data_IF_410651851048
#
_entry.id   IF_410651851048
#
_cell.length_a   1.000
_cell.length_b   1.000
_cell.length_c   1.000
_cell.angle_alpha   90.00
_cell.angle_beta   90.00
_cell.angle_gamma   90.00
#
_symmetry.space_group_name_H-M   'P 1'
#
loop_
_entity.id
_entity.type
_entity.pdbx_description
1 polymer ?
#
# COMPACT_ATOMS: atom_id res chain seq x y z
N UNK A 1 37.31 -38.59 -22.46
CA UNK A 1 36.62 -37.82 -21.45
C UNK A 1 35.60 -37.68 -22.20
N UNK A 2 33.78 -38.27 -21.85
CA UNK A 2 33.04 -38.59 -22.69
C UNK A 2 32.36 -37.43 -23.43
N UNK A 3 32.26 -37.36 -24.48
CA UNK A 3 31.47 -36.04 -25.30
C UNK A 3 30.08 -36.23 -24.53
N UNK A 4 29.01 -36.84 -23.82
CA UNK A 4 28.08 -36.25 -23.14
C UNK A 4 28.51 -35.95 -21.85
N UNK A 5 29.09 -36.03 -21.31
CA UNK A 5 29.95 -35.13 -20.17
C UNK A 5 30.07 -33.36 -20.09
N UNK A 6 30.70 -33.29 -21.63
CA UNK A 6 30.70 -32.15 -22.24
C UNK A 6 29.59 -31.38 -22.26
N UNK A 7 28.72 -31.85 -22.85
CA UNK A 7 27.11 -31.20 -23.23
C UNK A 7 26.51 -31.25 -21.85
N UNK A 8 27.12 -31.95 -20.58
CA UNK A 8 26.12 -31.64 -19.53
C UNK A 8 26.73 -30.08 -18.87
N UNK A 9 28.35 -29.80 -19.01
CA UNK A 9 28.72 -29.11 -18.72
C UNK A 9 28.11 -27.57 -18.76
N UNK A 10 27.90 -27.77 -19.99
CA UNK A 10 27.76 -26.24 -20.95
C UNK A 10 26.39 -26.15 -20.72
N UNK A 11 25.32 -27.01 -20.52
CA UNK A 11 23.66 -26.93 -20.16
C UNK A 11 23.77 -26.64 -18.80
N UNK A 12 24.72 -26.88 -17.93
CA UNK A 12 24.72 -26.36 -16.77
C UNK A 12 25.17 -25.05 -16.56
N UNK A 13 25.94 -24.73 -17.23
CA UNK A 13 27.13 -23.48 -17.26
C UNK A 13 25.78 -22.28 -17.89
N UNK A 14 25.13 -22.62 -18.91
CA UNK A 14 23.77 -21.88 -19.61
C UNK A 14 22.64 -21.88 -18.62
N UNK A 15 22.16 -22.51 -17.90
CA UNK A 15 21.35 -22.49 -16.69
C UNK A 15 21.83 -21.73 -15.64
N UNK A 16 22.72 -21.65 -15.48
CA UNK A 16 23.74 -21.13 -13.90
C UNK A 16 23.47 -19.18 -15.15
N UNK A 17 24.12 -19.40 -15.97
CA UNK A 17 24.11 -18.06 -16.59
C UNK A 17 22.98 -16.87 -16.73
N UNK A 18 21.78 -18.26 -17.87
CA UNK A 18 20.46 -17.39 -17.83
C UNK A 18 19.88 -17.42 -16.09
N UNK A 19 20.03 -17.99 -14.85
CA UNK A 19 19.34 -17.14 -13.77
C UNK A 19 20.55 -16.33 -13.26
N UNK A 20 21.58 -16.03 -13.11
CA UNK A 20 22.52 -14.68 -13.02
C UNK A 20 21.43 -14.06 -13.61
N UNK A 21 21.55 -14.21 -14.49
CA UNK A 21 20.76 -12.49 -15.90
C UNK A 21 19.83 -12.35 -15.36
N UNK A 22 18.55 -13.62 -14.88
CA UNK A 22 17.07 -12.99 -14.23
C UNK A 22 17.47 -12.30 -13.14
N UNK A 23 18.24 -12.96 -12.24
CA UNK A 23 18.37 -12.21 -10.78
C UNK A 23 19.11 -10.89 -10.55
N UNK A 24 20.07 -10.32 -11.72
CA UNK A 24 20.56 -9.06 -12.20
C UNK A 24 19.66 -8.28 -12.80
N UNK A 25 19.06 -8.43 -13.85
CA UNK A 25 17.93 -7.90 -14.18
C UNK A 25 16.84 -7.24 -13.15
N UNK A 26 16.04 -8.19 -12.25
CA UNK A 26 15.26 -7.85 -11.37
C UNK A 26 16.32 -6.80 -10.31
N UNK A 27 17.27 -6.89 -9.90
CA UNK A 27 18.29 -6.15 -8.87
C UNK A 27 18.25 -4.69 -9.63
N UNK A 28 18.56 -4.27 -11.10
CA UNK A 28 18.54 -2.97 -11.83
C UNK A 28 17.41 -2.54 -12.01
N UNK A 29 15.88 -3.23 -12.15
CA UNK A 29 15.01 -2.76 -11.92
C UNK A 29 14.47 -2.15 -10.69
N UNK A 30 14.66 -2.07 -9.94
CA UNK A 30 14.28 -2.37 -8.40
C UNK A 30 13.42 -0.79 -8.36
N UNK A 31 14.07 0.33 -8.62
CA UNK A 31 13.88 1.68 -8.43
C UNK A 31 12.55 2.02 -9.60
N UNK A 32 12.88 1.30 -10.36
CA UNK A 32 11.48 1.82 -11.35
C UNK A 32 10.56 0.92 -10.73
N UNK A 33 10.81 -0.57 -10.29
CA UNK A 33 8.87 -1.06 -9.35
C UNK A 33 8.84 0.10 -8.44
N UNK A 34 9.79 0.41 -7.38
CA UNK A 34 9.27 1.29 -6.67
C UNK A 34 8.24 2.64 -6.89
N UNK A 35 8.46 3.03 -7.49
CA UNK A 35 7.62 3.95 -8.18
C UNK A 35 5.86 3.46 -8.16
N UNK A 36 5.92 2.55 -9.09
CA UNK A 36 4.59 2.34 -9.23
C UNK A 36 3.87 0.79 -7.91
N UNK A 37 5.14 0.53 -6.95
CA UNK A 37 4.49 -0.08 -5.83
C UNK A 37 3.77 1.89 -4.83
N UNK A 38 4.74 2.28 -5.00
CA UNK A 38 4.21 3.41 -4.40
C UNK A 38 3.07 3.81 -4.92
N UNK A 39 2.80 4.09 -6.01
CA UNK A 39 1.28 4.44 -6.08
C UNK A 39 0.24 4.02 -6.49
N UNK A 40 0.74 2.49 -6.33
CA UNK A 40 -0.34 1.16 -5.78
C UNK A 40 -1.08 1.13 -4.45
N UNK A 41 0.22 1.96 -3.54
CA UNK A 41 -0.11 2.59 -1.81
C UNK A 41 -1.57 2.65 -1.63
N UNK A 42 -1.82 3.66 -2.60
CA UNK A 42 -2.82 4.45 -2.58
C UNK A 42 -4.37 3.91 -2.78
N UNK A 43 -4.39 2.94 -3.60
CA UNK A 43 -5.55 2.31 -3.56
C UNK A 43 -5.14 0.50 -2.76
N UNK A 44 -4.24 0.53 -1.83
CA UNK A 44 -4.26 -0.57 -1.12
C UNK A 44 -5.17 -1.26 0.27
N UNK A 45 -5.37 -1.81 0.02
CA UNK A 45 -5.89 -2.64 1.54
C UNK A 45 -5.59 -1.82 2.76
N UNK A 46 -4.16 -1.84 2.78
CA UNK A 46 -3.16 -1.59 4.02
C UNK A 46 -3.82 0.08 4.33
N UNK A 47 -3.80 1.11 3.26
CA UNK A 47 -4.53 2.34 3.07
C UNK A 47 -5.22 2.39 3.96
N UNK A 48 -6.56 1.54 3.60
CA UNK A 48 -8.08 1.74 3.58
C UNK A 48 -8.27 1.51 4.80
N UNK A 49 -7.57 0.15 5.50
CA UNK A 49 -7.41 -0.05 7.17
C UNK A 49 -6.98 1.30 7.43
N UNK A 50 -5.80 2.15 7.37
CA UNK A 50 -5.78 2.99 7.96
C UNK A 50 -6.61 4.33 8.23
N UNK A 51 -7.19 4.49 6.96
CA UNK A 51 -8.49 5.70 7.04
C UNK A 51 -9.98 4.94 7.76
N UNK A 52 -9.95 3.57 7.67
CA UNK A 52 -11.20 2.90 8.03
C UNK A 52 -10.60 3.13 10.13
N UNK A 53 -9.40 2.77 10.46
CA UNK A 53 -9.14 3.16 12.03
C UNK A 53 -9.13 4.44 12.28
N UNK A 54 -8.87 5.50 11.43
CA UNK A 54 -8.84 7.02 11.80
C UNK A 54 -10.37 7.57 12.16
N UNK A 55 -10.67 7.27 10.60
CA UNK A 55 -12.49 7.33 10.71
C UNK A 55 -12.96 7.16 12.08
N UNK A 56 -13.37 5.74 12.11
CA UNK A 56 -13.37 5.07 13.02
C UNK A 56 -13.76 5.82 14.93
N UNK A 57 -12.29 6.21 14.55
CA UNK A 57 -12.04 6.77 15.99
C UNK A 57 -12.05 7.96 16.18
N UNK A 58 -12.08 9.19 14.72
CA UNK A 58 -12.03 10.31 14.78
C UNK A 58 -13.04 10.88 15.88
N UNK A 59 -14.47 10.32 15.32
CA UNK A 59 -15.86 10.49 16.42
C UNK A 59 -15.60 10.99 17.60
N UNK A 60 -15.03 10.04 18.16
CA UNK A 60 -15.50 10.00 19.76
C UNK A 60 -13.92 11.46 19.87
N UNK A 61 -13.47 11.97 19.52
CA UNK A 61 -12.29 13.24 19.69
C UNK A 61 -12.96 14.19 20.31
N UNK A 62 -14.30 14.36 19.56
CA UNK A 62 -15.27 16.47 19.84
C UNK A 62 -16.50 15.47 20.50
N UNK A 63 -16.11 15.13 21.65
CA UNK A 63 -17.41 14.66 22.44
C UNK A 63 -17.38 15.96 23.13
N UNK A 64 -18.60 16.42 23.40
CA UNK A 64 -19.06 17.25 24.52
C UNK A 64 -18.74 17.04 26.04
N UNK A 65 -17.94 17.59 26.87
CA UNK A 65 -17.49 17.72 28.09
C UNK A 65 -18.32 16.94 29.08
N UNK A 66 -19.49 17.36 28.43
CA UNK A 66 -21.04 16.97 29.15
C UNK A 66 -21.22 15.54 29.21
N UNK A 67 -20.75 14.50 28.65
CA UNK A 67 -20.57 13.30 28.34
C UNK A 67 -20.35 12.63 29.61
N UNK A 68 -20.71 10.97 29.36
CA UNK A 68 -20.64 10.22 30.26
C UNK A 68 -19.08 9.85 30.50
N UNK A 69 -18.73 9.52 31.43
CA UNK A 69 -17.35 9.24 31.81
C UNK A 69 -16.38 7.83 31.11
N UNK A 70 -17.48 6.89 30.62
CA UNK A 70 -17.25 6.49 29.63
C UNK A 70 -17.07 6.71 27.78
N UNK A 71 -17.45 8.10 27.94
CA UNK A 71 -17.65 8.52 26.52
C UNK A 71 -16.35 9.15 26.47
N UNK A 72 -16.10 9.91 27.75
CA UNK A 72 -14.79 11.09 28.14
C UNK A 72 -13.44 10.15 27.86
N UNK A 73 -13.57 9.20 28.80
CA UNK A 73 -12.47 8.27 28.32
C UNK A 73 -12.18 7.37 27.12
N UNK A 74 -13.06 7.29 26.03
CA UNK A 74 -12.98 7.11 24.63
C UNK A 74 -12.63 8.58 23.96
N UNK A 75 -13.24 9.53 24.25
CA UNK A 75 -12.42 10.49 23.72
C UNK A 75 -11.10 10.99 24.45
N UNK A 76 -10.04 10.33 25.00
CA UNK A 76 -8.90 10.41 25.41
C UNK A 76 -8.04 9.24 24.76
N UNK A 77 -8.74 8.37 24.66
CA UNK A 77 -8.15 6.62 24.07
C UNK A 77 -7.92 7.07 22.38
N UNK A 78 -9.16 8.15 22.19
CA UNK A 78 -9.10 8.40 20.64
C UNK A 78 -8.37 9.44 20.17
N UNK A 79 -8.14 10.72 20.96
CA UNK A 79 -7.10 11.45 21.02
C UNK A 79 -5.49 11.11 20.83
N UNK A 80 -4.97 10.04 21.74
CA UNK A 80 -3.85 9.40 21.92
C UNK A 80 -3.39 8.76 20.39
N UNK A 81 -4.21 7.77 20.48
CA UNK A 81 -4.38 6.93 19.26
C UNK A 81 -4.10 7.73 17.57
N UNK A 82 -4.80 8.75 17.47
CA UNK A 82 -5.01 9.77 16.20
C UNK A 82 -3.38 10.34 16.56
N UNK A 83 -3.27 10.99 17.53
CA UNK A 83 -2.04 11.44 17.61
C UNK A 83 -0.57 10.74 17.57
N UNK A 84 -0.83 9.28 17.31
CA UNK A 84 0.64 8.75 16.90
C UNK A 84 0.27 8.43 15.32
N UNK A 85 -0.47 8.96 14.54
CA UNK A 85 -0.58 9.18 12.83
C UNK A 85 0.18 10.68 12.75
N UNK A 86 1.53 10.49 13.14
CA UNK A 86 2.29 12.09 13.48
C UNK A 86 2.31 12.20 11.45
N UNK A 87 2.17 11.68 10.17
CA UNK A 87 2.87 12.01 8.89
C UNK A 87 1.37 12.46 8.34
N UNK A 88 -0.09 11.84 9.05
CA UNK A 88 -1.11 11.64 8.59
C UNK A 88 -1.17 13.27 8.99
N UNK A 89 -2.69 14.06 8.50
CA UNK A 89 -2.83 15.31 9.07
C UNK A 89 -4.57 14.75 9.54
N UNK A 90 -4.96 14.98 10.79
CA UNK A 90 -6.49 14.57 10.55
C UNK A 90 -7.10 15.69 11.50
N UNK A 91 -8.02 16.54 10.45
CA UNK A 91 -9.22 17.48 11.33
C UNK A 91 -10.45 17.03 11.74
N UNK A 92 -10.86 17.11 12.97
CA UNK A 92 -12.49 16.53 13.24
C UNK A 92 -13.32 17.78 13.49
N UNK A 93 -14.37 17.72 13.12
CA UNK A 93 -15.52 18.39 13.16
C UNK A 93 -16.76 18.21 13.66
N UNK A 94 -17.19 18.52 14.97
CA UNK A 94 -18.80 18.23 15.45
C UNK A 94 -19.56 19.28 14.91
N UNK A 95 -20.59 18.93 14.17
CA UNK A 95 -21.07 19.28 12.96
C UNK A 95 -22.02 20.69 13.82
N UNK A 96 -22.62 20.19 14.96
CA UNK A 96 -23.61 20.79 15.82
C UNK A 96 -23.10 21.71 16.79
N UNK A 97 -21.87 20.79 17.91
CA UNK A 97 -21.50 21.95 18.83
C UNK A 97 -20.10 22.82 18.13
N UNK A 98 -19.84 22.70 17.18
CA UNK A 98 -18.24 23.76 16.50
C UNK A 98 -17.80 22.84 17.14
N UNK A 99 -17.43 21.59 18.15
CA UNK A 99 -15.97 21.45 18.56
C UNK A 99 -15.29 20.94 17.93
N UNK A 100 -13.86 21.18 17.76
CA UNK A 100 -12.76 20.46 17.24
C UNK A 100 -12.00 19.52 17.62
N UNK A 101 -11.41 19.00 16.79
CA UNK A 101 -9.90 18.07 16.94
C UNK A 101 -8.88 18.20 16.04
N UNK A 102 -7.53 18.49 16.49
CA UNK A 102 -6.63 18.27 15.25
C UNK A 102 -5.63 17.39 15.44
N UNK A 103 -4.69 16.70 15.01
CA UNK A 103 -3.36 16.21 15.47
C UNK A 103 -2.57 17.32 15.31
N UNK A 104 -2.35 18.05 14.04
CA UNK A 104 -1.37 18.64 13.57
C UNK A 104 -1.89 20.01 13.35
N UNK A 105 -2.38 20.27 12.33
CA UNK A 105 -2.84 21.57 11.97
C UNK A 105 -4.06 21.85 12.02
N UNK A 106 -4.42 23.61 13.57
CA UNK A 106 -5.07 23.58 14.36
C UNK A 106 -6.02 24.78 13.36
N UNK A 107 -6.16 24.97 12.55
CA UNK A 107 -6.54 26.09 11.82
C UNK A 107 -7.32 25.22 10.12
N UNK A 108 -8.80 25.19 10.26
CA UNK A 108 -9.31 24.76 8.91
C UNK A 108 -9.19 25.42 7.92
N UNK A 109 -9.18 26.50 7.58
CA UNK A 109 -8.81 27.46 6.23
C UNK A 109 -7.56 26.81 5.86
N UNK A 110 -6.67 27.07 7.21
CA UNK A 110 -4.95 26.74 6.91
C UNK A 110 -4.86 24.86 6.42
N UNK A 111 -5.82 24.94 6.95
CA UNK A 111 -5.79 23.12 6.56
C UNK A 111 -6.09 22.74 5.17
N UNK A 112 -7.21 23.07 4.82
CA UNK A 112 -7.55 22.76 3.56
C UNK A 112 -6.90 23.50 2.24
N UNK A 113 -6.02 25.28 2.49
CA UNK A 113 -4.90 25.44 1.72
C UNK A 113 -4.05 24.75 1.70
N UNK A 114 -3.22 24.43 2.95
CA UNK A 114 -2.76 23.67 3.01
C UNK A 114 -2.21 21.87 2.29
N UNK A 115 -3.06 21.29 2.47
CA UNK A 115 -3.00 20.13 2.63
C UNK A 115 -3.54 19.50 1.36
N UNK A 116 -4.50 20.68 0.67
CA UNK A 116 -4.94 19.87 -0.63
C UNK A 116 -3.92 20.22 -1.74
N UNK A 117 -2.53 20.69 -1.58
CA UNK A 117 -1.28 21.24 -2.24
C UNK A 117 -0.28 20.59 -2.29
N UNK A 118 -0.37 20.05 -0.63
CA UNK A 118 1.07 19.71 -0.09
C UNK A 118 0.80 17.94 0.50
N UNK A 119 -0.17 17.33 0.25
CA UNK A 119 -0.55 15.92 0.33
C UNK A 119 -1.31 15.31 -0.65
N UNK A 120 -0.61 14.11 -0.88
CA UNK A 120 -1.23 13.22 -2.19
C UNK A 120 -2.48 13.09 -2.27
N UNK A 121 -3.87 12.65 -0.72
CA UNK A 121 -5.15 12.32 -1.04
C UNK A 121 -5.00 13.00 0.20
N UNK A 122 -6.54 13.70 0.32
CA UNK A 122 -7.04 14.30 1.43
C UNK A 122 -8.88 14.08 1.44
N UNK A 123 -9.15 13.16 2.34
CA UNK A 123 -10.57 12.71 2.57
C UNK A 123 -11.54 13.65 3.15
N UNK A 124 -13.00 13.96 2.53
CA UNK A 124 -13.88 14.09 3.87
C UNK A 124 -14.71 13.56 3.77
N UNK A 125 -14.90 12.64 5.00
CA UNK A 125 -15.86 11.88 5.35
C UNK A 125 -16.82 12.81 6.08
N UNK A 126 -18.32 12.73 5.88
CA UNK A 126 -19.18 13.17 6.41
C UNK A 126 -20.14 11.79 7.21
N UNK A 127 -20.19 11.59 8.50
CA UNK A 127 -20.92 10.29 9.32
C UNK A 127 -22.31 10.58 9.15
N UNK A 128 -23.08 11.89 9.39
CA UNK A 128 -23.96 11.89 8.77
C UNK A 128 -25.07 11.80 7.99
N UNK A 129 -24.34 12.44 6.83
CA UNK A 129 -24.12 12.52 5.60
C UNK A 129 -24.43 10.83 4.92
N UNK A 130 -23.55 10.55 5.28
CA UNK A 130 -22.68 9.21 4.89
C UNK A 130 -21.92 9.64 3.62
N UNK A 131 -21.40 10.30 3.38
CA UNK A 131 -20.71 10.74 2.24
C UNK A 131 -19.25 10.61 2.34
N UNK A 132 -18.08 10.33 1.53
CA UNK A 132 -16.95 10.12 1.37
C UNK A 132 -16.65 10.92 0.45
N UNK A 133 -15.53 12.16 0.07
CA UNK A 133 -15.07 12.89 -1.09
C UNK A 133 -13.72 12.54 -0.83
N UNK A 134 -13.05 12.41 -1.70
CA UNK A 134 -11.74 13.31 -2.18
C UNK A 134 -11.42 14.93 -2.21
N UNK A 135 -10.90 15.44 -2.10
CA UNK A 135 -10.82 16.62 -2.30
C UNK A 135 -9.59 17.22 -3.24
N UNK A 136 -9.89 17.64 -4.03
CA UNK A 136 -8.83 18.32 -5.35
C UNK A 136 -7.97 19.38 -4.80
N UNK A 137 -7.13 19.93 -5.14
CA UNK A 137 -6.52 21.08 -5.05
C UNK A 137 -6.92 22.41 -5.53
N UNK A 138 -8.22 22.19 -6.60
CA UNK A 138 -9.15 23.06 -5.97
C UNK A 138 -10.30 23.08 -4.91
N UNK A 139 -10.09 22.37 -4.26
CA UNK A 139 -11.47 22.02 -3.54
C UNK A 139 -12.32 21.40 -3.56
N UNK A 140 -12.62 20.89 -5.18
CA UNK A 140 -13.66 20.21 -5.86
C UNK A 140 -13.79 18.77 -5.35
N UNK A 141 -15.23 18.51 -5.08
CA UNK A 141 -15.29 17.24 -4.28
C UNK A 141 -15.60 15.98 -5.01
N UNK A 142 -14.47 14.84 -5.17
CA UNK A 142 -15.37 13.80 -6.16
C UNK A 142 -15.77 12.78 -4.80
N UNK A 143 -17.10 12.02 -5.35
CA UNK A 143 -17.07 11.05 -4.17
C UNK A 143 -16.30 9.95 -4.36
N UNK A 144 -16.40 9.40 -3.52
CA UNK A 144 -15.70 8.03 -3.18
C UNK A 144 -16.00 7.17 -2.08
N UNK A 145 -15.58 5.70 -2.49
CA UNK A 145 -15.79 4.90 -1.77
C UNK A 145 -14.80 3.22 -1.41
N UNK A 146 -14.40 3.12 -0.46
CA UNK A 146 -13.60 2.06 -0.34
C UNK A 146 -14.08 0.78 -0.64
N UNK A 147 -12.99 -0.52 -1.13
CA UNK A 147 -13.25 -1.79 -1.53
C UNK A 147 -13.14 -2.54 -0.83
N UNK A 148 -12.40 -2.61 0.38
CA UNK A 148 -12.33 -3.75 1.60
C UNK A 148 -13.58 -3.54 2.51
N UNK A 149 -13.38 -2.09 3.14
CA UNK A 149 -14.33 -1.53 4.24
C UNK A 149 -15.53 -0.87 3.69
N UNK A 150 -16.05 -0.88 2.92
CA UNK A 150 -16.99 -0.71 2.32
C UNK A 150 -17.37 1.32 2.40
N UNK A 151 -18.19 1.87 2.84
CA UNK A 151 -18.44 3.47 2.55
C UNK A 151 -17.94 3.67 4.09
N UNK A 152 -16.94 3.82 4.63
CA UNK A 152 -16.32 4.01 5.92
C UNK A 152 -17.19 5.38 6.60
N UNK A 153 -17.62 6.36 5.85
CA UNK A 153 -18.94 7.30 6.36
C UNK A 153 -20.24 6.38 7.16
N UNK A 154 -20.64 4.86 7.04
CA UNK A 154 -21.34 4.64 7.64
C UNK A 154 -20.96 3.67 8.73
N UNK A 155 -19.57 3.67 9.46
CA UNK A 155 -19.57 3.21 10.65
C UNK A 155 -19.97 3.78 12.08
N UNK A 156 -20.44 5.19 11.62
CA UNK A 156 -20.93 5.74 12.86
C UNK A 156 -22.31 6.61 11.64
N UNK A 157 -22.54 7.33 13.28
CA UNK A 157 -23.63 7.95 12.85
C UNK A 157 -24.01 9.29 13.36
N UNK A 158 -22.84 9.74 13.89
CA UNK A 158 -23.04 11.05 14.48
C UNK A 158 -22.66 12.03 13.48
N UNK A 159 -23.08 13.62 14.25
CA UNK A 159 -22.88 14.54 13.50
C UNK A 159 -21.39 15.11 13.60
N UNK A 160 -20.99 14.52 12.75
CA UNK A 160 -19.27 15.00 12.73
C UNK A 160 -18.58 14.82 11.20
N UNK A 161 -17.82 15.53 11.03
CA UNK A 161 -17.09 15.61 9.92
C UNK A 161 -15.47 15.45 9.91
N UNK A 162 -15.26 14.72 9.68
CA UNK A 162 -13.51 13.99 9.77
C UNK A 162 -12.62 14.13 8.33
N UNK A 163 -11.78 15.14 8.37
CA UNK A 163 -10.87 15.53 7.28
C UNK A 163 -9.78 14.48 7.53
N UNK A 164 -9.24 13.84 6.61
CA UNK A 164 -7.84 12.85 6.75
C UNK A 164 -7.22 13.18 5.71
N UNK A 165 -5.61 13.71 5.82
CA UNK A 165 -4.58 14.48 4.57
C UNK A 165 -3.54 12.74 4.68
N UNK A 166 -3.49 12.32 4.05
CA UNK A 166 -2.95 11.08 3.65
C UNK A 166 -1.19 11.83 2.71
N UNK A 167 0.03 11.89 3.26
CA UNK A 167 1.11 12.54 2.68
C UNK A 167 2.06 11.74 1.72
N UNK A 168 2.55 11.97 0.74
CA UNK A 168 3.49 11.13 -0.36
C UNK A 168 4.09 10.35 0.33
N UNK A 169 4.03 9.08 -0.57
CA UNK A 169 4.99 7.74 -0.24
C UNK A 169 6.32 8.23 0.52
N UNK A 170 6.65 9.01 -0.44
CA UNK A 170 8.45 9.18 -0.08
C UNK A 170 7.98 10.02 1.39
N UNK A 171 7.24 11.07 1.75
CA UNK A 171 7.01 11.36 3.30
C UNK A 171 7.21 10.10 4.08
N UNK A 172 5.99 8.96 3.82
CA UNK A 172 5.56 8.19 4.78
C UNK A 172 7.04 7.17 4.88
N UNK A 173 7.93 6.91 3.67
CA UNK A 173 8.69 6.35 4.12
C UNK A 173 10.07 6.80 4.59
N UNK A 174 9.84 8.30 4.55
CA UNK A 174 11.20 8.83 5.35
C UNK A 174 10.94 8.65 7.12
N UNK A 175 10.32 8.20 7.56
CA UNK A 175 9.39 7.49 9.14
C UNK A 175 10.57 6.20 9.21
N UNK A 176 10.83 5.79 8.33
CA UNK A 176 11.86 4.27 8.86
C UNK A 176 13.21 5.11 9.54
N UNK A 177 13.60 6.44 9.14
CA UNK A 177 15.19 7.38 9.94
C UNK A 177 14.36 7.56 11.40
N UNK A 178 13.03 8.11 11.44
CA UNK A 178 12.45 8.83 12.07
C UNK A 178 11.60 7.84 13.63
N UNK A 179 10.85 7.52 13.13
CA UNK A 179 9.70 6.93 13.90
C UNK A 179 9.51 5.38 13.04
N UNK A 180 10.46 4.49 13.57
CA UNK A 180 9.79 3.01 12.51
C UNK A 180 8.57 2.40 12.75
N UNK A 181 7.47 2.84 13.89
CA UNK A 181 6.36 2.56 14.72
C UNK A 181 5.63 3.67 14.72
N UNK A 182 5.84 4.72 13.44
CA UNK A 182 4.39 5.25 13.44
C UNK A 182 3.53 4.64 12.09
N UNK A 183 2.45 4.69 13.13
CA UNK A 183 1.07 3.95 12.11
C UNK A 183 1.37 3.44 10.93
N UNK A 184 0.96 4.69 10.12
CA UNK A 184 0.69 4.98 8.58
C UNK A 184 2.01 4.23 8.02
N UNK A 185 3.45 4.43 8.49
CA UNK A 185 4.39 3.94 7.77
C UNK A 185 4.59 2.42 8.29
N UNK A 186 4.28 2.32 9.22
CA UNK A 186 4.18 0.55 9.69
C UNK A 186 3.57 -0.13 8.60
N UNK A 187 2.15 0.29 8.06
CA UNK A 187 1.00 -0.53 7.49
C UNK A 187 1.96 -0.02 5.68
N UNK A 188 2.34 0.90 5.28
CA UNK A 188 3.31 0.90 4.21
C UNK A 188 4.61 0.13 3.71
N UNK A 189 5.10 0.14 5.47
CA UNK A 189 5.82 -0.97 5.25
C UNK A 189 5.79 -2.71 4.98
N UNK A 190 4.22 -2.65 5.53
CA UNK A 190 3.46 -4.17 5.35
C UNK A 190 3.14 -4.65 4.11
N UNK A 191 2.60 -3.11 3.40
CA UNK A 191 2.10 -3.10 1.87
C UNK A 191 3.28 -3.81 1.18
N UNK A 192 4.15 -2.75 1.25
CA UNK A 192 5.70 -3.22 0.05
C UNK A 192 6.12 -4.58 0.52
N UNK A 193 6.55 -4.96 1.74
CA UNK A 193 6.71 -6.33 2.42
C UNK A 193 5.80 -7.00 0.89
N UNK A 194 4.71 -7.46 1.30
CA UNK A 194 3.47 -8.06 0.45
C UNK A 194 3.40 -8.14 -0.68
N UNK A 195 3.99 -7.11 -1.37
CA UNK A 195 4.50 -7.42 -2.99
C UNK A 195 5.64 -7.43 -3.07
N UNK A 196 6.80 -7.26 -2.15
CA UNK A 196 7.96 -7.67 -2.51
C UNK A 196 7.82 -9.65 -2.25
N UNK A 197 7.37 -9.90 -1.12
CA UNK A 197 7.44 -11.25 -1.18
C UNK A 197 6.30 -12.47 -2.59
N UNK A 198 5.08 -11.18 -3.20
CA UNK A 198 4.38 -11.91 -3.83
C UNK A 198 5.01 -11.37 -5.14
N UNK A 199 5.99 -11.32 -5.52
CA UNK A 199 6.67 -10.81 -6.45
C UNK A 199 7.76 -12.01 -6.65
N UNK A 200 8.09 -12.00 -5.77
CA UNK A 200 9.74 -13.18 -4.87
C UNK A 200 8.88 -14.85 -6.12
N UNK A 201 7.54 -14.85 -5.27
CA UNK A 201 6.75 -16.10 -5.24
C UNK A 201 6.21 -16.62 -6.54
N UNK A 202 6.20 -15.64 -7.44
CA UNK A 202 5.85 -15.07 -8.76
C UNK A 202 6.80 -15.57 -9.57
N UNK A 203 8.07 -14.45 -9.50
CA UNK A 203 9.52 -14.89 -10.25
C UNK A 203 10.07 -16.35 -9.85
N UNK A 204 9.98 -16.69 -8.93
CA UNK A 204 10.26 -18.05 -8.24
C UNK A 204 9.51 -19.51 -8.99
N UNK A 205 7.90 -19.09 -9.04
CA UNK A 205 7.53 -20.33 -10.16
C UNK A 205 7.54 -20.11 -11.22
N UNK A 206 7.90 -19.17 -12.04
CA UNK A 206 8.70 -18.62 -13.22
C UNK A 206 9.30 -19.10 -14.03
N UNK A 207 10.86 -19.34 -12.95
CA UNK A 207 11.77 -19.68 -12.90
C UNK A 207 12.02 -21.17 -12.84
N UNK A 208 10.79 -21.49 -11.94
CA UNK A 208 10.34 -23.22 -11.74
C UNK A 208 9.98 -23.79 -13.00
N UNK A 209 9.39 -23.11 -13.37
CA UNK A 209 8.80 -23.75 -14.70
C UNK A 209 9.80 -23.80 -15.79
N UNK A 210 10.35 -22.86 -15.92
CA UNK A 210 11.40 -22.73 -16.61
C UNK A 210 12.52 -23.25 -16.73
N UNK A 211 12.87 -23.87 -16.09
CA UNK A 211 14.07 -25.23 -15.41
C UNK A 211 13.27 -26.27 -15.71
N UNK A 212 11.70 -26.82 -15.75
CA UNK A 212 11.55 -28.03 -16.67
C UNK A 212 11.20 -28.27 -17.90
N UNK A 213 10.93 -26.63 -18.15
CA UNK A 213 10.84 -26.72 -19.76
C UNK A 213 11.95 -26.74 -20.47
N UNK A 214 13.05 -26.37 -20.72
CA UNK A 214 14.61 -25.91 -21.00
C UNK A 214 14.63 -27.49 -20.90
N UNK A 215 14.94 -28.72 -20.64
CA UNK A 215 15.67 -30.17 -20.89
C UNK A 215 14.54 -30.57 -21.02
N UNK A 216 13.01 -30.64 -21.21
CA UNK A 216 12.45 -31.10 -21.82
C UNK A 216 12.38 -31.35 -23.18
N UNK A 217 12.33 -29.72 -23.56
CA UNK A 217 12.22 -28.88 -24.99
C UNK A 217 13.73 -29.47 -25.21
N UNK A 218 14.48 -29.52 -24.86
CA UNK A 218 16.27 -30.26 -25.46
C UNK A 218 16.13 -31.53 -25.59
N UNK A 219 15.87 -32.58 -25.04
CA UNK A 219 15.25 -33.80 -24.81
C UNK A 219 14.32 -34.44 -26.16
N UNK A 220 13.37 -33.62 -26.64
CA UNK A 220 12.38 -33.62 -27.51
C UNK A 220 13.38 -33.22 -29.13
N UNK A 221 13.94 -32.11 -28.97
CA UNK A 221 14.94 -31.99 -30.08
C UNK A 221 15.90 -32.81 -30.20
N UNK A 222 16.34 -33.73 -28.97
CA UNK A 222 17.58 -34.43 -29.60
C UNK A 222 16.83 -35.83 -29.55
N UNK A 223 15.90 -36.27 -29.70
CA UNK A 223 15.04 -37.10 -29.77
C UNK A 223 14.53 -37.06 -31.42
N UNK A 224 14.27 -36.38 -31.92
CA UNK A 224 13.64 -36.29 -33.06
C UNK A 224 15.00 -35.70 -34.29
N UNK A 225 16.27 -35.23 -33.52
CA UNK A 225 17.67 -35.62 -34.07
C UNK A 225 17.57 -37.12 -34.41
N UNK A 226 17.75 -37.65 -33.65
CA UNK A 226 18.09 -39.20 -33.58
C UNK A 226 17.13 -40.08 -34.72
N UNK A 227 16.18 -40.10 -34.64
CA UNK A 227 15.03 -40.19 -35.57
C UNK A 227 15.02 -39.98 -36.49
N UNK A 228 15.00 -38.35 -37.52
CA UNK A 228 15.37 -37.86 -38.74
C UNK A 228 17.09 -38.83 -39.29
N UNK A 229 17.87 -38.97 -38.69
CA UNK A 229 19.34 -39.70 -38.72
C UNK A 229 18.90 -41.74 -38.81
N UNK A 230 17.60 -41.76 -38.24
CA UNK A 230 17.38 -43.63 -39.35
C UNK A 230 16.65 -43.36 -39.91
N UNK A 231 15.98 -42.58 -40.50
CA UNK A 231 15.37 -42.77 -42.11
C UNK A 231 16.32 -42.46 -43.02
N UNK A 232 17.47 -41.52 -42.42
CA UNK A 232 18.15 -41.68 -43.54
C UNK A 232 19.34 -42.54 -43.73
N UNK A 233 19.46 -43.43 -43.56
CA UNK A 233 19.80 -44.91 -43.85
C UNK A 233 19.55 -46.25 -44.34
#
# INVERSE_FOLDING_TARGET
MDIKLIKNKNLVALVICFCITIITANIDMKDFYMNYINADFYKSYELEQVLYEIATQSVYTVVGDNASEKMLNYKTESKNMISNYTTANVFVINNDSKEVYYNNISDIDKYLKTVTESYHSVYEINFKDKTMYLLNGNNDKVRVSTNYFGNLAQTRKEDVTTYIAIPFTSDIARMKDINNNEPLYVKYKEFVKNIEDAIFFIGSKIIALIIFIIPYLAMLILNNKKLSKKDSL
#
